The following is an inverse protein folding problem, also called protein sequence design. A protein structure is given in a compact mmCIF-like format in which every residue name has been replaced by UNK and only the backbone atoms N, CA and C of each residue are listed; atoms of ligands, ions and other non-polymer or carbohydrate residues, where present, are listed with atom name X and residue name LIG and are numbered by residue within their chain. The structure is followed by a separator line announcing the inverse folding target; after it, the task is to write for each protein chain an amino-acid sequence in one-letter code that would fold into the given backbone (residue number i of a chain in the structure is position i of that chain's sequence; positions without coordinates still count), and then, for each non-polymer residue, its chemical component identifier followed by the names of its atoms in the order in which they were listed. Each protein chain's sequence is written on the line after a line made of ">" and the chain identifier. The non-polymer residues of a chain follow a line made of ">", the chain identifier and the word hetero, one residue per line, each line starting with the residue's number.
data_IF_534845915218
#
_entry.id   IF_534845915218
#
_cell.length_a   1.000
_cell.length_b   1.000
_cell.length_c   1.000
_cell.angle_alpha   90.00
_cell.angle_beta   90.00
_cell.angle_gamma   90.00
#
_symmetry.space_group_name_H-M   'P 1'
#
loop_
_entity.id
_entity.type
_entity.pdbx_description
1 polymer ?
#
# COMPACT_ATOMS: atom_id res chain seq x y z
N UNK A 1 -15.52 6.94 0.78
CA UNK A 1 -14.77 6.62 0.71
C UNK A 1 -14.02 5.58 1.44
N UNK A 2 -13.21 5.03 0.28
CA UNK A 2 -12.50 3.75 0.85
C UNK A 2 -11.05 3.92 0.83
N UNK A 3 -10.39 2.78 2.06
CA UNK A 3 -9.22 3.14 2.70
C UNK A 3 -8.88 1.58 2.32
N UNK A 4 -7.78 0.99 1.63
CA UNK A 4 -7.08 -0.08 1.53
C UNK A 4 -5.42 0.06 2.22
N UNK A 5 -5.45 -0.59 3.31
CA UNK A 5 -3.98 -0.45 3.89
C UNK A 5 -4.03 -2.11 3.76
N UNK A 6 -2.32 -1.72 3.88
CA UNK A 6 -1.30 -3.01 3.75
C UNK A 6 -0.62 -2.71 4.71
N UNK A 7 -0.55 -3.83 5.51
CA UNK A 7 1.06 -3.73 6.33
C UNK A 7 1.91 -5.05 6.23
N UNK A 8 3.17 -4.35 6.24
CA UNK A 8 4.34 -5.48 6.00
C UNK A 8 4.94 -5.37 6.82
N UNK A 9 5.07 -6.89 7.33
CA UNK A 9 6.19 -7.40 8.30
C UNK A 9 7.82 -7.80 7.19
N UNK A 10 8.66 -6.96 7.95
CA UNK A 10 9.60 -7.05 7.14
C UNK A 10 10.66 -7.28 7.77
N UNK A 11 11.66 -8.30 6.95
CA UNK A 11 13.09 -9.20 7.55
C UNK A 11 14.09 -7.98 7.66
N UNK A 12 14.44 -7.66 9.12
CA UNK A 12 15.52 -6.46 9.53
C UNK A 12 16.62 -5.91 8.27
N UNK A 13 17.23 -6.96 7.68
CA UNK A 13 18.33 -6.90 6.70
C UNK A 13 17.36 -6.38 5.63
N UNK A 14 16.15 -6.63 5.53
CA UNK A 14 15.65 -5.62 4.05
C UNK A 14 14.94 -4.64 4.52
N UNK A 15 14.87 -4.18 5.64
CA UNK A 15 14.38 -2.76 5.89
C UNK A 15 14.80 -1.40 4.82
N UNK A 16 15.46 -1.34 4.86
CA UNK A 16 16.03 -0.50 3.92
C UNK A 16 16.20 0.00 2.68
N UNK A 17 16.60 -0.81 1.80
CA UNK A 17 15.80 -1.99 0.80
C UNK A 17 14.86 -1.60 0.73
N UNK A 18 13.62 -2.00 1.44
CA UNK A 18 12.10 -1.77 1.46
C UNK A 18 11.70 -0.04 1.35
N UNK A 19 12.17 0.80 2.13
CA UNK A 19 11.75 1.90 2.54
C UNK A 19 12.36 2.71 1.47
N UNK A 20 13.10 2.63 0.44
CA UNK A 20 13.96 3.26 -0.60
C UNK A 20 12.74 2.74 -1.91
N UNK A 21 12.77 1.37 -2.38
CA UNK A 21 11.77 0.38 -3.15
C UNK A 21 10.15 1.46 -3.18
N UNK A 22 9.63 1.68 -1.43
CA UNK A 22 8.15 1.93 -2.00
C UNK A 22 8.24 3.42 -1.94
N UNK A 23 9.25 4.04 -1.06
CA UNK A 23 9.43 5.56 -1.74
C UNK A 23 9.78 6.02 -3.27
N UNK A 24 10.40 5.12 -3.70
CA UNK A 24 11.32 5.62 -5.16
C UNK A 24 10.57 5.37 -6.01
N UNK A 25 9.60 4.21 -6.04
CA UNK A 25 8.88 3.35 -7.08
C UNK A 25 7.54 2.80 -6.90
N UNK A 26 7.23 1.97 -5.50
CA UNK A 26 6.20 0.86 -5.54
C UNK A 26 4.98 2.41 -5.75
N UNK A 27 4.80 3.32 -4.50
CA UNK A 27 4.27 4.00 -4.40
C UNK A 27 4.18 5.00 -5.13
N UNK A 28 4.87 5.73 -6.15
CA UNK A 28 4.24 6.10 -6.96
C UNK A 28 3.87 5.89 -8.27
N UNK A 29 4.30 4.80 -8.45
CA UNK A 29 3.72 3.62 -9.92
C UNK A 29 2.18 3.23 -9.29
N UNK A 30 1.63 2.96 -8.09
CA UNK A 30 0.65 2.67 -7.69
C UNK A 30 -0.86 4.21 -7.67
N UNK A 31 0.21 5.24 -7.27
CA UNK A 31 -0.48 7.07 -7.21
C UNK A 31 -0.73 6.95 -8.44
N UNK A 32 0.53 7.26 -9.86
CA UNK A 32 -0.09 6.93 -10.92
C UNK A 32 -1.04 6.16 -11.80
N UNK A 33 -1.60 5.43 -10.99
CA UNK A 33 -3.02 4.60 -11.66
C UNK A 33 -4.18 5.24 -11.67
N UNK A 34 -3.92 6.67 -10.73
CA UNK A 34 -4.96 7.42 -11.06
C UNK A 34 -6.22 6.86 -10.14
N UNK A 35 -6.18 5.60 -9.51
CA UNK A 35 -7.14 4.72 -8.31
C UNK A 35 -7.46 5.58 -7.16
N UNK A 36 -6.29 5.95 -6.63
CA UNK A 36 -6.14 6.37 -5.23
C UNK A 36 -5.46 7.85 -5.02
N UNK A 37 -6.50 9.25 -4.20
CA UNK A 37 -5.81 10.41 -4.21
C UNK A 37 -4.43 10.49 -2.94
N UNK A 38 -4.66 9.67 -2.33
CA UNK A 38 -4.01 9.98 -1.43
C UNK A 38 -2.94 8.81 -0.84
N UNK A 39 -1.69 8.93 -0.49
CA UNK A 39 -1.00 7.53 0.04
C UNK A 39 0.04 8.15 1.11
N UNK A 40 -0.55 7.31 2.19
CA UNK A 40 0.60 7.88 3.58
C UNK A 40 1.12 6.36 3.84
N UNK A 41 2.47 6.31 3.71
CA UNK A 41 3.53 5.18 4.30
C UNK A 41 3.95 5.55 5.74
N UNK A 42 2.98 4.81 6.65
CA UNK A 42 3.57 4.76 8.13
C UNK A 42 4.68 3.78 8.64
N UNK A 43 4.91 3.63 9.82
CA UNK A 43 6.34 2.79 10.49
C UNK A 43 5.55 2.26 12.05
N UNK A 44 5.66 1.00 12.53
CA UNK A 44 5.11 1.08 13.89
C UNK A 44 5.72 0.14 14.32
N UNK A 45 7.03 -0.22 14.04
CA UNK A 45 8.44 -0.55 14.50
C UNK A 45 9.28 -0.66 13.68
N UNK A 46 10.80 -1.06 14.11
CA UNK A 46 11.71 -1.42 13.08
C UNK A 46 11.80 -2.36 12.09
N UNK A 47 10.96 -3.35 12.03
CA UNK A 47 10.49 -3.82 11.22
C UNK A 47 8.57 -3.99 10.27
N UNK A 48 7.66 -3.57 11.42
CA UNK A 48 6.73 -3.63 10.67
C UNK A 48 6.46 -2.09 9.85
N UNK A 49 5.93 -1.99 8.96
CA UNK A 49 5.18 -0.92 7.98
C UNK A 49 3.81 -1.28 7.63
N UNK A 50 3.26 -0.08 7.17
CA UNK A 50 1.74 0.51 6.93
C UNK A 50 1.47 1.07 5.93
N UNK A 51 1.14 1.27 4.50
CA UNK A 51 0.56 2.01 3.68
C UNK A 51 -0.62 1.83 3.73
N UNK A 52 -1.50 3.57 3.93
CA UNK A 52 -3.04 3.63 3.89
C UNK A 52 -3.69 3.81 2.75
N UNK A 53 -4.08 3.58 1.67
CA UNK A 53 -4.01 3.89 0.27
C UNK A 53 -5.97 4.31 0.46
N UNK A 54 -6.14 5.65 -0.09
CA UNK A 54 -7.58 6.68 0.10
C UNK A 54 -8.09 6.36 -1.31
N UNK A 55 -8.77 5.85 -1.48
CA UNK A 55 -10.18 6.11 -2.99
C UNK A 55 -11.35 6.32 -2.53
N UNK A 56 -11.78 7.57 -3.52
CA UNK A 56 -12.93 8.43 -3.21
C UNK A 56 -13.52 7.94 -3.33
N UNK A 57 -13.83 6.62 -4.43
CA UNK A 57 -15.07 5.84 -4.80
C UNK A 57 -14.58 4.45 -4.73
N UNK A 58 -16.06 3.31 -4.27
CA UNK A 58 -15.56 2.08 -4.31
C UNK A 58 -15.47 1.61 -5.62
N UNK A 59 -15.87 2.44 -6.87
CA UNK A 59 -15.24 2.03 -8.44
C UNK A 59 -13.93 2.04 -8.58
N UNK A 60 -13.05 3.31 -8.11
CA UNK A 60 -11.84 3.30 -8.03
C UNK A 60 -11.31 2.09 -7.13
N UNK A 61 -11.87 1.78 -5.78
CA UNK A 61 -10.97 0.99 -5.19
C UNK A 61 -11.06 -0.50 -6.19
N UNK A 62 -12.18 -0.84 -6.44
CA UNK A 62 -12.28 -1.89 -7.17
C UNK A 62 -11.42 -2.39 -8.64
N UNK A 63 -11.71 -1.09 -9.50
CA UNK A 63 -10.25 -0.66 -10.58
C UNK A 63 -9.16 -0.99 -10.42
N UNK A 64 -8.55 -0.75 -9.52
CA UNK A 64 -7.38 -1.15 -9.02
C UNK A 64 -6.85 -2.20 -8.85
N UNK A 65 -8.09 -2.72 -8.20
CA UNK A 65 -8.29 -5.10 -7.46
C UNK A 65 -7.83 -5.19 -9.15
N UNK A 66 -9.10 -5.03 -9.93
CA UNK A 66 -9.27 -5.68 -10.95
C UNK A 66 -7.88 -5.72 -11.93
N UNK A 67 -7.26 -4.07 -12.64
CA UNK A 67 -6.59 -3.76 -13.51
C UNK A 67 -5.46 -3.89 -13.10
N UNK A 68 -4.88 -3.42 -11.81
CA UNK A 68 -3.39 -3.27 -11.48
C UNK A 68 -3.22 -3.87 -10.30
N UNK A 69 -3.71 -4.25 -9.36
CA UNK A 69 -3.27 -5.27 -7.74
C UNK A 69 -2.54 -6.18 -8.47
N UNK A 70 -2.52 -7.21 -9.18
CA UNK A 70 -1.66 -8.14 -9.72
C UNK A 70 -0.68 -8.27 -10.42
N UNK A 71 -0.27 -6.98 -11.44
CA UNK A 71 1.10 -6.48 -11.31
C UNK A 71 2.16 -5.44 -10.89
N UNK A 72 1.14 -4.93 -9.69
CA UNK A 72 1.86 -4.53 -8.15
C UNK A 72 2.20 -5.43 -7.67
N UNK A 73 1.53 -6.47 -7.04
CA UNK A 73 2.19 -7.23 -6.62
C UNK A 73 3.50 -8.05 -6.75
N UNK A 74 2.91 -8.49 -8.63
CA UNK A 74 4.43 -9.39 -9.36
C UNK A 74 5.74 -8.62 -9.58
N UNK A 75 5.53 -7.34 -9.21
CA UNK A 75 6.63 -6.48 -9.37
C UNK A 75 7.50 -6.22 -7.96
N UNK A 76 6.67 -6.46 -7.00
CA UNK A 76 6.82 -6.30 -5.42
C UNK A 76 7.74 -7.64 -5.35
N UNK A 77 7.23 -8.66 -5.62
CA UNK A 77 7.29 -10.05 -5.74
C UNK A 77 9.05 -10.14 -5.94
N UNK A 78 9.06 -9.47 -7.34
CA UNK A 78 10.64 -9.57 -7.88
C UNK A 78 11.69 -9.04 -7.27
N UNK A 79 11.38 -8.03 -6.80
CA UNK A 79 12.35 -7.43 -5.48
C UNK A 79 12.61 -8.14 -3.79
N UNK A 80 11.28 -7.98 -3.76
CA UNK A 80 11.24 -9.33 -2.54
C UNK A 80 10.68 -10.46 -2.42
N UNK A 81 11.46 -11.08 -2.81
CA UNK A 81 11.06 -12.64 -3.12
C UNK A 81 10.78 -13.15 -1.42
N UNK A 82 11.16 -12.92 -1.05
CA UNK A 82 10.80 -13.82 0.30
C UNK A 82 11.53 -12.33 1.48
N UNK A 83 10.87 -12.86 3.15
CA UNK A 83 11.49 -11.79 3.71
C UNK A 83 10.39 -10.76 4.58
N UNK A 84 9.25 -10.09 3.61
CA UNK A 84 8.24 -9.33 3.46
C UNK A 84 7.17 -10.38 3.70
N UNK A 85 6.12 -9.59 4.07
CA UNK A 85 4.99 -10.64 4.43
C UNK A 85 3.61 -9.96 4.44
N UNK A 86 3.34 -9.37 3.50
CA UNK A 86 2.15 -8.23 3.42
C UNK A 86 0.33 -8.87 4.26
N UNK A 87 -0.18 -7.76 5.11
CA UNK A 87 -1.36 -8.72 5.20
C UNK A 87 -2.36 -7.37 4.62
N UNK A 88 -3.37 -7.41 4.56
CA UNK A 88 -4.69 -6.55 4.20
C UNK A 88 -5.99 -6.17 4.74
N UNK A 89 -6.24 -5.09 4.72
CA UNK A 89 -7.68 -4.83 5.21
C UNK A 89 -7.78 -3.65 4.43
N UNK A 90 -9.90 -3.77 4.25
CA UNK A 90 -10.39 -2.72 4.02
C UNK A 90 -11.24 -2.20 4.56
N UNK A 91 -10.78 -0.61 4.49
CA UNK A 91 -12.29 0.26 5.78
C UNK A 91 -13.38 0.63 4.88
N UNK A 92 -14.16 0.75 5.14
CA UNK A 92 -15.26 1.76 4.57
C UNK A 92 -15.75 2.99 5.32
N UNK A 93 -15.74 4.72 5.47
CA UNK A 93 -15.87 5.40 5.70
C UNK A 93 -17.74 5.11 6.60
N UNK A 94 -17.71 5.28 8.16
CA UNK A 94 -19.16 5.29 8.22
C UNK A 94 -19.05 6.98 8.94
N UNK A 95 -18.06 7.22 9.60
CA UNK A 95 -18.33 8.89 10.37
C UNK A 95 -16.99 9.51 10.20
N UNK A 96 -16.85 10.75 10.29
CA UNK A 96 -15.66 11.60 10.30
C UNK A 96 -15.86 13.11 10.77
N UNK A 97 -14.99 13.28 12.15
CA UNK A 97 -15.05 14.67 12.67
C UNK A 97 -14.11 16.22 12.13
N UNK A 98 -14.04 17.14 11.50
CA UNK A 98 -13.72 17.73 11.50
C UNK A 98 -13.70 18.81 12.72
N UNK A 99 -12.25 19.14 13.14
CA UNK A 99 -11.90 20.33 14.57
C UNK A 99 -12.63 21.77 13.72
#
# INVERSE_FOLDING_TARGET
>A
MVFYEVSVEVRADLREAFVQYMRDKHLPDILATGCFKHIRFDQASETLFRTCYQADTEADYQRYIDQHAAAMRADFMQHFPEGCVPSRVVFRDLFSFAA
#
